data_IF_779839090810
#
_entry.id   IF_779839090810
#
_cell.length_a   1.000
_cell.length_b   1.000
_cell.length_c   1.000
_cell.angle_alpha   90.00
_cell.angle_beta   90.00
_cell.angle_gamma   90.00
#
_symmetry.space_group_name_H-M   'P 1'
#
loop_
_entity.id
_entity.type
_entity.pdbx_description
1 polymer ?
#
# COMPACT_ATOMS: atom_id res chain seq x y z
N UNK A 1 57.49 -44.71 27.40
CA UNK A 1 56.42 -44.70 25.83
C UNK A 1 55.35 -44.40 26.49
N UNK A 2 54.58 -42.99 26.51
CA UNK A 2 53.05 -42.97 27.22
C UNK A 2 52.60 -42.96 26.00
N UNK A 3 51.53 -44.42 25.96
CA UNK A 3 50.46 -44.62 25.05
C UNK A 3 49.63 -43.68 25.28
N UNK A 4 49.25 -42.88 23.63
CA UNK A 4 47.66 -41.82 23.76
C UNK A 4 46.65 -42.87 23.80
N UNK A 5 46.02 -42.63 24.77
CA UNK A 5 44.62 -43.57 24.40
C UNK A 5 43.78 -42.51 23.63
N UNK A 6 43.54 -43.52 22.39
CA UNK A 6 42.60 -42.82 21.07
C UNK A 6 40.73 -42.87 21.82
N UNK A 7 40.88 -41.74 22.72
CA UNK A 7 38.78 -41.59 22.59
C UNK A 7 38.35 -42.03 21.53
N UNK A 8 38.00 -42.60 21.15
CA UNK A 8 36.83 -42.96 19.97
C UNK A 8 35.26 -42.71 20.82
N UNK A 9 34.55 -41.43 19.83
CA UNK A 9 33.12 -41.25 20.13
C UNK A 9 32.25 -42.25 20.26
N UNK A 10 31.45 -42.34 21.05
CA UNK A 10 29.93 -42.98 21.55
C UNK A 10 29.17 -42.80 20.59
N UNK A 11 28.40 -43.25 19.94
CA UNK A 11 26.88 -43.69 18.69
C UNK A 11 26.46 -42.38 19.49
N UNK A 12 26.10 -42.62 21.41
CA UNK A 12 24.96 -41.51 21.57
C UNK A 12 25.85 -40.19 21.71
N UNK A 13 27.27 -40.29 22.02
CA UNK A 13 27.51 -38.65 21.57
C UNK A 13 27.28 -38.07 20.16
N UNK A 14 27.66 -38.87 19.16
CA UNK A 14 27.00 -38.34 17.68
C UNK A 14 25.90 -38.06 17.41
N UNK A 15 24.94 -38.80 18.21
CA UNK A 15 23.48 -38.45 17.81
C UNK A 15 22.87 -37.02 18.93
N UNK A 16 23.41 -37.20 19.96
CA UNK A 16 23.12 -35.73 20.62
C UNK A 16 23.84 -34.46 19.88
N UNK A 17 25.03 -34.35 19.75
CA UNK A 17 25.84 -33.29 18.76
C UNK A 17 25.20 -33.19 17.49
N UNK A 18 24.61 -33.94 16.95
CA UNK A 18 24.16 -33.67 15.23
C UNK A 18 22.51 -33.46 16.02
N UNK A 19 21.83 -33.85 16.42
CA UNK A 19 20.36 -33.46 16.94
C UNK A 19 20.77 -32.03 17.42
N UNK A 20 21.72 -31.20 18.51
CA UNK A 20 21.82 -29.85 18.53
C UNK A 20 22.25 -29.33 17.31
N UNK A 21 23.43 -29.52 16.97
CA UNK A 21 23.82 -29.06 15.18
C UNK A 21 22.37 -28.23 14.69
N UNK A 22 21.60 -29.70 14.47
CA UNK A 22 20.09 -29.30 13.43
C UNK A 22 19.34 -28.14 14.51
N UNK A 23 18.75 -28.43 15.49
CA UNK A 23 18.04 -27.82 16.77
C UNK A 23 19.11 -26.02 16.33
N UNK A 24 19.86 -25.99 16.82
CA UNK A 24 21.09 -24.92 16.59
C UNK A 24 21.10 -23.92 15.18
N UNK A 25 21.02 -24.73 13.78
CA UNK A 25 21.36 -24.41 12.97
C UNK A 25 19.91 -23.93 12.63
N UNK A 26 18.31 -24.64 12.70
CA UNK A 26 17.33 -24.14 12.29
C UNK A 26 17.13 -22.92 13.46
N UNK A 27 17.42 -22.62 14.53
CA UNK A 27 17.62 -21.39 15.16
C UNK A 27 18.16 -20.10 14.84
N UNK A 28 19.42 -20.37 14.65
CA UNK A 28 20.19 -19.62 13.69
C UNK A 28 19.63 -18.93 12.63
N UNK A 29 18.76 -19.88 11.78
CA UNK A 29 18.03 -19.37 10.17
C UNK A 29 16.88 -18.33 10.30
N UNK A 30 16.00 -18.96 12.07
CA UNK A 30 14.91 -18.06 12.37
C UNK A 30 15.53 -16.95 12.58
N UNK A 31 16.62 -16.07 13.21
CA UNK A 31 17.31 -15.26 13.58
C UNK A 31 17.80 -14.08 12.58
N UNK A 32 18.38 -14.59 11.46
CA UNK A 32 19.07 -14.62 10.58
C UNK A 32 17.77 -14.24 9.21
N UNK A 33 17.18 -13.46 9.12
CA UNK A 33 16.24 -13.07 8.19
C UNK A 33 17.23 -13.41 6.48
N UNK A 34 17.45 -14.33 5.83
CA UNK A 34 18.49 -14.37 4.67
C UNK A 34 17.71 -14.07 3.16
N UNK A 35 16.43 -13.25 3.63
CA UNK A 35 16.16 -12.55 2.61
C UNK A 35 16.58 -10.78 2.78
N UNK A 36 16.66 -10.14 4.15
CA UNK A 36 16.98 -9.11 4.29
C UNK A 36 18.17 -8.78 4.20
N UNK A 37 19.28 -9.94 4.30
CA UNK A 37 20.84 -9.63 3.87
C UNK A 37 20.82 -9.96 2.20
N UNK A 38 19.44 -10.25 1.77
CA UNK A 38 19.94 -10.28 0.44
C UNK A 38 19.69 -8.96 -0.27
N UNK A 39 18.33 -8.04 0.38
CA UNK A 39 18.03 -6.49 0.56
C UNK A 39 19.24 -5.40 1.13
N UNK A 40 19.70 -5.86 1.35
CA UNK A 40 20.81 -4.94 2.18
C UNK A 40 21.63 -5.00 0.83
N UNK A 41 21.68 -6.47 0.52
CA UNK A 41 23.16 -6.44 -0.44
C UNK A 41 22.81 -6.00 -2.00
N UNK A 42 21.41 -5.81 -2.44
CA UNK A 42 20.85 -4.93 -3.49
C UNK A 42 20.92 -3.76 -3.06
N UNK A 43 20.50 -3.13 -2.01
CA UNK A 43 20.34 -1.94 -1.64
C UNK A 43 21.80 -0.86 -1.19
N UNK A 44 22.84 -1.66 -0.97
CA UNK A 44 24.02 -1.51 -1.08
C UNK A 44 24.77 -0.91 -2.30
N UNK A 45 24.28 -2.45 -3.65
CA UNK A 45 24.57 -1.81 -4.74
C UNK A 45 24.00 -0.70 -5.49
N UNK A 46 23.00 -0.30 -4.99
CA UNK A 46 21.69 0.63 -5.74
C UNK A 46 22.64 2.40 -5.24
N UNK A 47 22.94 2.09 -3.81
CA UNK A 47 23.59 3.41 -3.10
C UNK A 47 25.18 3.74 -4.17
N UNK A 48 25.50 2.36 -4.38
CA UNK A 48 26.86 2.49 -4.75
C UNK A 48 26.98 3.32 -6.83
N UNK A 49 26.16 2.42 -7.09
CA UNK A 49 25.88 2.77 -8.47
C UNK A 49 25.65 4.16 -8.44
N UNK A 50 24.19 5.05 -7.66
CA UNK A 50 24.09 6.23 -7.98
C UNK A 50 24.98 6.81 -7.29
N UNK A 51 25.63 6.78 -6.62
CA UNK A 51 27.25 7.78 -6.11
C UNK A 51 27.97 7.50 -7.70
N UNK A 52 28.12 6.01 -8.18
CA UNK A 52 29.10 6.35 -9.04
C UNK A 52 28.64 7.26 -10.49
N UNK A 53 27.31 7.34 -11.08
CA UNK A 53 26.83 8.01 -12.07
C UNK A 53 27.00 9.34 -11.57
N UNK A 54 26.64 9.51 -10.31
CA UNK A 54 26.43 10.93 -9.96
C UNK A 54 27.76 11.75 -9.82
N UNK A 55 28.63 11.14 -9.65
CA UNK A 55 30.45 11.48 -9.81
C UNK A 55 30.52 11.70 -11.10
N UNK A 56 30.14 10.84 -12.01
CA UNK A 56 30.36 10.52 -13.53
C UNK A 56 30.23 11.57 -13.91
N UNK A 57 28.69 12.36 -14.17
CA UNK A 57 28.10 13.15 -14.90
C UNK A 57 28.16 14.70 -14.32
N UNK A 58 28.69 14.66 -12.99
CA UNK A 58 29.71 15.87 -12.32
C UNK A 58 31.03 16.34 -12.56
N UNK A 59 31.77 15.22 -13.17
CA UNK A 59 32.91 14.97 -13.89
C UNK A 59 32.64 16.01 -15.59
N UNK A 60 31.42 15.25 -16.13
CA UNK A 60 30.90 15.39 -17.53
C UNK A 60 30.51 17.47 -17.46
N UNK A 61 30.08 17.52 -16.45
CA UNK A 61 29.46 19.19 -16.30
C UNK A 61 30.73 19.92 -16.05
N UNK A 62 31.85 19.71 -15.87
CA UNK A 62 32.77 20.00 -14.86
C UNK A 62 33.66 20.47 -16.55
N UNK A 63 33.82 19.30 -17.31
CA UNK A 63 34.48 19.04 -18.78
C UNK A 63 34.26 19.65 -19.34
N UNK A 64 33.04 19.40 -19.71
CA UNK A 64 32.19 19.44 -21.24
C UNK A 64 30.86 20.85 -20.93
N UNK A 65 31.86 21.86 -21.02
CA UNK A 65 30.69 23.12 -21.12
C UNK A 65 29.74 23.17 -22.01
N UNK A 66 28.77 23.55 -21.64
CA UNK A 66 27.42 23.18 -22.87
C UNK A 66 26.82 21.91 -22.78
N UNK A 67 27.94 20.81 -22.29
CA UNK A 67 27.32 19.62 -22.53
C UNK A 67 25.62 19.26 -22.83
N UNK A 68 24.98 18.18 -23.50
CA UNK A 68 23.64 17.94 -23.19
C UNK A 68 23.69 16.95 -22.39
N UNK A 69 22.41 17.05 -21.14
CA UNK A 69 22.41 16.43 -20.07
C UNK A 69 20.51 15.06 -20.51
N UNK A 70 20.18 15.53 -21.46
CA UNK A 70 18.81 15.21 -21.95
C UNK A 70 17.87 16.20 -22.13
N UNK A 71 16.71 15.78 -22.08
CA UNK A 71 15.39 17.13 -22.23
C UNK A 71 14.89 16.53 -20.96
N UNK A 72 14.74 18.13 -20.10
CA UNK A 72 14.26 18.17 -18.60
C UNK A 72 12.79 17.78 -18.58
N UNK A 73 11.86 17.53 -19.40
CA UNK A 73 10.62 16.89 -19.20
C UNK A 73 10.63 15.18 -19.55
N UNK A 74 11.17 15.11 -19.46
CA UNK A 74 11.53 13.39 -19.99
C UNK A 74 12.27 12.55 -18.82
N UNK A 75 11.72 11.91 -17.99
CA UNK A 75 11.65 11.20 -16.67
C UNK A 75 12.43 9.50 -17.40
N UNK A 76 14.01 9.48 -17.55
CA UNK A 76 14.34 8.33 -18.30
C UNK A 76 14.58 7.02 -17.77
N UNK A 77 14.39 5.88 -17.69
CA UNK A 77 14.41 4.93 -16.83
C UNK A 77 15.29 3.72 -17.60
N UNK A 78 15.47 2.83 -16.20
CA UNK A 78 16.59 2.10 -16.68
C UNK A 78 16.35 0.86 -17.31
N UNK A 79 15.24 0.71 -17.65
CA UNK A 79 14.57 -0.94 -17.84
C UNK A 79 14.53 0.03 -19.47
N UNK A 80 15.03 -1.49 -20.09
CA UNK A 80 14.97 -1.28 -21.81
C UNK A 80 13.69 -1.31 -22.27
N UNK A 81 12.76 -0.61 -23.20
CA UNK A 81 11.93 -0.92 -24.41
C UNK A 81 12.32 -0.36 -25.28
N UNK A 82 11.54 -1.35 -26.54
CA UNK A 82 11.93 -1.15 -27.67
C UNK A 82 10.74 0.41 -28.25
N UNK A 83 10.26 0.75 -27.09
CA UNK A 83 9.30 2.16 -27.52
C UNK A 83 10.30 2.82 -26.67
N UNK A 84 10.73 4.06 -27.28
CA UNK A 84 11.23 4.97 -26.61
C UNK A 84 10.75 5.73 -25.55
N UNK A 85 9.36 5.78 -25.79
CA UNK A 85 8.43 6.45 -24.47
C UNK A 85 7.97 4.98 -23.43
N UNK A 86 8.77 4.01 -23.55
CA UNK A 86 8.06 2.89 -21.95
C UNK A 86 6.65 2.51 -22.40
N UNK A 87 6.15 2.44 -23.54
CA UNK A 87 4.72 2.09 -23.38
C UNK A 87 4.75 0.77 -23.33
N UNK A 88 5.33 -0.02 -23.06
CA UNK A 88 4.87 -1.37 -23.15
C UNK A 88 5.48 -2.34 -21.99
N UNK A 89 6.28 -1.12 -20.92
CA UNK A 89 6.80 -1.52 -19.38
C UNK A 89 5.39 -1.39 -18.69
N UNK A 90 4.13 -1.05 -18.65
CA UNK A 90 3.19 -0.22 -18.39
C UNK A 90 3.06 0.02 -16.57
N UNK A 91 4.00 0.96 -17.06
CA UNK A 91 4.17 2.44 -15.84
C UNK A 91 2.84 3.37 -15.96
N UNK A 92 2.65 3.57 -14.83
CA UNK A 92 1.39 4.34 -15.11
C UNK A 92 2.47 5.51 -15.24
N UNK A 93 1.29 6.61 -16.03
CA UNK A 93 1.81 8.00 -16.74
C UNK A 93 2.36 9.06 -15.72
N UNK A 94 3.58 9.63 -15.75
CA UNK A 94 4.14 10.49 -14.34
C UNK A 94 3.11 11.99 -15.10
N UNK A 95 2.93 12.51 -13.92
CA UNK A 95 2.20 13.80 -14.07
C UNK A 95 2.45 15.12 -14.84
N UNK A 96 1.86 15.74 -15.90
CA UNK A 96 2.74 16.64 -17.19
C UNK A 96 3.08 17.83 -16.24
N UNK A 97 4.15 18.22 -16.85
CA UNK A 97 4.44 17.86 -18.20
C UNK A 97 4.91 16.89 -18.32
N UNK A 98 5.45 15.68 -17.66
CA UNK A 98 6.73 15.25 -17.59
C UNK A 98 5.86 13.24 -18.30
N UNK A 99 7.18 12.92 -19.18
CA UNK A 99 6.86 11.57 -20.05
C UNK A 99 7.87 11.06 -19.89
N UNK A 100 7.78 9.52 -20.11
CA UNK A 100 8.85 8.68 -19.83
C UNK A 100 9.77 8.54 -20.94
N UNK A 101 11.13 7.53 -20.81
CA UNK A 101 12.13 7.89 -21.70
C UNK A 101 12.72 6.54 -21.48
N UNK A 102 12.81 5.98 -22.49
CA UNK A 102 13.47 4.52 -22.51
C UNK A 102 14.35 3.96 -24.14
N UNK A 103 15.59 3.68 -23.17
CA UNK A 103 16.35 3.19 -24.37
C UNK A 103 16.26 1.35 -25.08
N UNK A 104 16.39 1.20 -26.00
CA UNK A 104 16.74 -0.44 -26.58
C UNK A 104 17.43 -1.08 -25.80
N UNK A 105 16.82 -2.63 -25.62
CA UNK A 105 17.86 -3.63 -25.11
C UNK A 105 19.24 -3.10 -25.27
N UNK A 106 19.58 -3.36 -26.41
CA UNK A 106 20.95 -3.22 -27.63
C UNK A 106 21.64 -2.01 -27.03
N UNK A 107 21.16 -1.15 -26.59
CA UNK A 107 21.62 0.36 -26.23
C UNK A 107 21.78 0.64 -24.82
N UNK A 108 20.73 0.60 -24.27
CA UNK A 108 20.47 1.18 -22.67
C UNK A 108 21.39 1.38 -21.51
N UNK A 109 22.13 0.63 -21.84
CA UNK A 109 23.67 0.46 -21.11
C UNK A 109 25.28 1.39 -21.45
N UNK A 110 24.57 1.91 -22.37
CA UNK A 110 25.88 2.26 -23.47
C UNK A 110 26.59 3.79 -22.46
N UNK A 111 27.74 4.18 -22.60
CA UNK A 111 27.83 5.26 -21.89
C UNK A 111 28.07 6.40 -22.92
N UNK A 112 27.61 6.26 -24.39
CA UNK A 112 27.96 6.73 -25.35
C UNK A 112 26.42 8.30 -25.76
N UNK A 113 25.53 8.38 -24.76
CA UNK A 113 24.35 9.17 -25.00
C UNK A 113 23.54 8.27 -25.78
N UNK A 114 23.27 7.06 -26.02
CA UNK A 114 22.25 6.61 -26.52
C UNK A 114 21.41 5.20 -25.51
N UNK A 115 22.52 5.54 -23.91
CA UNK A 115 21.82 4.73 -22.93
C UNK A 115 20.63 5.03 -21.99
N UNK A 116 20.16 4.76 -21.39
CA UNK A 116 18.84 5.63 -20.21
C UNK A 116 19.56 6.60 -19.66
N UNK A 117 20.83 6.94 -19.44
CA UNK A 117 20.90 8.11 -19.40
C UNK A 117 21.53 8.80 -20.77
N UNK A 118 20.75 9.70 -20.94
CA UNK A 118 21.09 10.64 -22.45
C UNK A 118 22.27 11.14 -22.12
N UNK A 119 23.59 10.86 -21.63
CA UNK A 119 24.96 11.50 -21.93
C UNK A 119 25.83 10.94 -22.17
N UNK A 120 26.79 11.35 -23.42
CA UNK A 120 27.82 10.99 -23.85
C UNK A 120 28.72 11.23 -22.78
N UNK A 121 29.28 10.25 -21.78
CA UNK A 121 30.29 10.35 -21.29
C UNK A 121 31.39 10.12 -21.75
N UNK A 122 31.69 9.45 -23.12
CA UNK A 122 33.08 9.23 -23.49
C UNK A 122 33.49 10.38 -24.06
N UNK A 123 32.50 11.63 -24.47
CA UNK A 123 33.56 12.90 -24.62
C UNK A 123 34.47 13.52 -23.48
N UNK A 124 33.89 13.11 -22.43
CA UNK A 124 35.24 13.41 -21.15
C UNK A 124 36.68 13.34 -21.35
N UNK A 125 37.42 14.06 -21.56
CA UNK A 125 38.92 14.33 -22.06
C UNK A 125 39.67 13.06 -20.67
N UNK A 126 39.47 12.32 -19.96
CA UNK A 126 39.86 11.76 -19.12
C UNK A 126 39.56 10.62 -19.26
N UNK A 127 38.60 10.66 -20.28
CA UNK A 127 37.97 9.35 -20.47
C UNK A 127 36.91 9.03 -19.76
N UNK A 128 35.79 8.29 -20.36
CA UNK A 128 34.83 7.65 -19.24
C UNK A 128 34.44 7.42 -17.84
N UNK A 129 34.35 7.48 -16.76
CA UNK A 129 34.77 6.85 -15.65
C UNK A 129 33.68 5.47 -15.50
N UNK A 130 32.93 5.63 -16.27
CA UNK A 130 31.72 4.30 -16.02
C UNK A 130 32.15 3.57 -17.60
N UNK A 131 32.58 2.78 -17.93
CA UNK A 131 32.57 1.36 -18.75
C UNK A 131 31.12 1.17 -19.30
N UNK A 132 29.69 1.27 -18.20
CA UNK A 132 28.57 1.20 -18.69
C UNK A 132 27.84 1.52 -17.91
N UNK A 133 26.68 1.93 -18.23
CA UNK A 133 25.94 2.18 -17.40
C UNK A 133 25.08 1.23 -16.22
N UNK A 134 25.33 1.80 -15.33
CA UNK A 134 24.45 0.32 -13.66
C UNK A 134 23.08 0.43 -14.18
N UNK A 135 22.61 -0.37 -13.83
CA UNK A 135 21.12 -0.53 -13.79
C UNK A 135 20.43 -1.80 -12.25
N UNK A 136 19.27 -0.76 -11.50
CA UNK A 136 19.51 -1.94 -10.89
C UNK A 136 19.23 -2.88 -10.51
N UNK A 137 19.78 -4.07 -9.37
CA UNK A 137 20.10 -5.40 -9.62
C UNK A 137 18.94 -6.38 -9.48
N UNK A 138 17.41 -5.52 -9.74
CA UNK A 138 16.25 -6.63 -10.04
C UNK A 138 15.26 -5.79 -11.76
N UNK A 139 15.66 -4.67 -11.35
CA UNK A 139 15.40 -3.68 -12.85
C UNK A 139 14.10 -4.00 -13.47
N UNK A 140 13.12 -4.27 -12.68
CA UNK A 140 11.73 -4.77 -12.96
C UNK A 140 10.32 -3.27 -12.83
N UNK A 141 9.89 -3.09 -13.99
CA UNK A 141 8.59 -2.15 -13.50
C UNK A 141 7.59 -2.40 -12.86
N UNK A 142 7.21 -3.85 -12.76
CA UNK A 142 6.70 -4.26 -11.85
C UNK A 142 6.65 -4.39 -10.21
N UNK A 143 7.31 -4.75 -9.50
CA UNK A 143 8.43 -4.09 -8.37
C UNK A 143 8.85 -2.70 -7.89
N UNK A 144 8.55 -1.87 -9.14
CA UNK A 144 9.03 -0.47 -9.27
C UNK A 144 10.89 -0.80 -8.85
N UNK A 145 11.56 -1.37 -8.82
CA UNK A 145 12.85 -1.74 -8.30
C UNK A 145 13.70 -1.63 -9.70
N UNK A 146 13.98 0.39 -10.20
CA UNK A 146 14.97 0.72 -11.12
C UNK A 146 15.36 1.89 -10.97
N UNK A 147 16.18 2.61 -12.08
CA UNK A 147 16.69 3.60 -11.61
C UNK A 147 15.63 4.80 -12.47
N UNK A 148 15.81 6.11 -12.29
CA UNK A 148 15.41 6.85 -13.14
C UNK A 148 16.08 8.01 -12.92
N UNK A 149 16.25 8.63 -14.21
CA UNK A 149 16.85 9.86 -14.07
C UNK A 149 15.85 11.13 -14.77
N UNK A 150 16.62 12.15 -14.27
CA UNK A 150 15.73 13.99 -15.04
C UNK A 150 16.77 14.42 -15.46
N UNK A 151 16.75 15.15 -17.02
CA UNK A 151 17.97 15.77 -17.22
C UNK A 151 17.44 17.31 -16.51
N UNK A 152 18.83 18.08 -17.01
CA UNK A 152 18.73 19.25 -16.06
C UNK A 152 20.18 19.33 -14.77
N UNK A 153 20.17 20.30 -14.09
CA UNK A 153 20.64 19.85 -12.77
C UNK A 153 20.40 18.70 -11.91
N UNK A 154 20.62 17.37 -12.93
CA UNK A 154 20.02 16.12 -12.69
C UNK A 154 19.61 15.53 -11.56
N UNK A 155 18.76 14.87 -11.46
CA UNK A 155 18.01 14.04 -10.30
C UNK A 155 18.32 12.25 -10.85
N UNK A 156 18.55 11.37 -9.71
CA UNK A 156 18.66 10.31 -9.91
C UNK A 156 18.28 9.65 -8.54
N UNK A 157 17.07 8.62 -9.00
CA UNK A 157 16.17 8.10 -7.90
C UNK A 157 16.61 6.31 -8.06
N UNK A 158 16.46 5.77 -6.62
CA UNK A 158 15.97 4.75 -6.64
C UNK A 158 15.32 4.28 -5.41
N UNK A 159 14.06 3.06 -5.47
CA UNK A 159 13.69 2.51 -4.44
C UNK A 159 14.33 1.60 -3.84
N UNK A 160 14.32 1.65 -2.50
CA UNK A 160 15.75 0.83 -1.62
C UNK A 160 14.10 -0.12 -1.01
N UNK A 161 14.90 -1.53 -0.63
CA UNK A 161 13.86 -2.83 -0.42
C UNK A 161 13.85 -3.32 1.17
N UNK A 162 16.00 -2.87 1.50
CA UNK A 162 15.99 -3.10 3.05
C UNK A 162 15.37 -2.24 4.50
N UNK A 163 15.02 -2.54 5.55
CA UNK A 163 14.87 -2.00 6.60
C UNK A 163 15.94 -1.31 7.26
N UNK A 164 16.84 -1.88 7.12
CA UNK A 164 18.30 -1.10 7.33
C UNK A 164 18.95 -0.08 6.29
N UNK A 165 18.63 0.09 5.26
CA UNK A 165 18.56 1.01 4.46
C UNK A 165 17.38 2.39 4.44
N UNK A 166 16.53 2.27 5.24
CA UNK A 166 14.89 2.83 5.11
C UNK A 166 15.08 4.14 5.63
N UNK A 167 16.45 4.51 6.34
CA UNK A 167 17.12 5.87 6.88
C UNK A 167 17.41 6.30 5.91
N UNK A 168 18.25 6.03 5.16
CA UNK A 168 18.98 7.14 4.12
C UNK A 168 17.74 7.81 3.08
N UNK A 169 16.52 7.19 3.14
CA UNK A 169 15.66 8.06 2.33
C UNK A 169 15.09 9.43 3.42
N UNK A 170 15.55 9.11 4.36
CA UNK A 170 15.19 10.99 5.35
C UNK A 170 16.38 11.51 5.43
N UNK A 171 17.84 11.26 4.74
CA UNK A 171 18.61 11.87 5.06
C UNK A 171 19.43 12.37 3.61
N UNK A 172 18.77 12.02 2.81
CA UNK A 172 19.24 12.28 1.09
C UNK A 172 18.90 14.25 0.82
N UNK A 173 18.36 14.57 1.79
CA UNK A 173 17.35 15.83 1.57
C UNK A 173 16.84 15.96 0.21
N UNK A 174 16.41 15.38 -0.25
CA UNK A 174 15.45 14.95 -1.38
C UNK A 174 14.11 15.39 -1.22
N UNK A 175 13.18 15.26 -2.12
CA UNK A 175 11.44 15.84 -2.24
C UNK A 175 10.72 14.10 -2.19
N UNK A 176 10.97 13.24 -2.55
CA UNK A 176 9.97 12.24 -2.33
C UNK A 176 10.83 11.42 -1.09
N UNK A 177 9.97 11.17 -0.30
CA UNK A 177 9.99 10.48 0.85
C UNK A 177 10.30 8.74 1.09
N UNK A 178 10.32 8.41 -0.59
CA UNK A 178 10.02 6.58 -1.03
C UNK A 178 11.35 6.59 -1.93
N UNK A 179 11.94 7.56 -2.29
CA UNK A 179 13.11 7.00 -3.27
C UNK A 179 14.36 7.72 -2.59
N UNK A 180 15.57 6.93 -2.82
CA UNK A 180 17.17 7.44 -2.35
C UNK A 180 17.09 8.84 -3.34
N UNK A 181 17.30 10.10 -3.25
CA UNK A 181 17.77 10.99 -4.07
C UNK A 181 18.88 11.06 -4.39
N UNK A 182 19.73 11.30 -5.52
CA UNK A 182 21.26 11.82 -5.96
C UNK A 182 21.33 12.77 -6.64
N UNK A 183 21.67 13.75 -6.82
CA UNK A 183 21.96 14.81 -7.61
C UNK A 183 22.55 16.27 -7.60
N UNK A 184 22.79 17.10 -8.91
CA UNK A 184 22.77 18.17 -8.66
C UNK A 184 21.88 19.44 -8.03
N UNK A 185 20.48 18.52 -8.22
CA UNK A 185 19.04 19.39 -8.01
C UNK A 185 18.30 17.90 -7.32
N UNK A 186 17.64 18.24 -6.38
CA UNK A 186 16.65 16.70 -5.88
C UNK A 186 15.15 17.19 -5.95
N UNK A 187 14.89 18.18 -6.34
CA UNK A 187 13.68 18.87 -6.67
C UNK A 187 12.71 18.80 -8.20
N UNK A 188 13.86 17.80 -9.31
CA UNK A 188 13.67 17.94 -10.70
C UNK A 188 12.59 16.68 -10.87
N UNK A 189 12.89 15.90 -10.31
CA UNK A 189 11.59 14.67 -10.38
C UNK A 189 10.23 14.62 -9.82
N UNK A 190 9.16 14.73 -10.70
CA UNK A 190 7.81 14.60 -10.22
C UNK A 190 7.86 13.93 -9.25
N UNK A 191 7.45 13.94 -8.01
CA UNK A 191 7.14 12.59 -6.75
C UNK A 191 6.42 11.42 -7.65
N UNK A 192 7.31 10.64 -7.99
CA UNK A 192 7.29 9.19 -8.05
C UNK A 192 6.05 9.12 -7.94
N UNK A 193 4.71 8.81 -8.59
CA UNK A 193 3.35 8.02 -8.76
C UNK A 193 3.65 6.53 -8.19
N UNK A 194 4.61 6.39 -7.83
CA UNK A 194 4.96 4.59 -7.40
C UNK A 194 3.89 4.96 -6.27
N UNK A 195 3.03 3.94 -6.58
CA UNK A 195 2.32 2.80 -6.19
C UNK A 195 3.09 2.18 -4.53
N UNK A 196 3.65 3.29 -3.99
CA UNK A 196 4.31 3.34 -2.12
C UNK A 196 3.68 4.44 -1.44
N UNK A 197 3.18 5.06 -1.64
CA UNK A 197 2.20 5.37 -0.58
C UNK A 197 1.31 4.39 -0.04
N UNK A 198 2.12 3.95 1.26
CA UNK A 198 1.46 2.89 1.69
C UNK A 198 0.22 2.63 1.55
N UNK A 199 -0.39 1.34 0.94
CA UNK A 199 -2.14 1.35 0.48
C UNK A 199 -2.80 1.85 1.90
N UNK A 200 -3.75 2.63 1.03
CA UNK A 200 -4.59 3.53 2.05
C UNK A 200 -6.18 3.30 2.12
N UNK A 201 -7.00 3.67 2.54
CA UNK A 201 -8.10 3.24 2.30
C UNK A 201 -8.43 4.42 3.01
N UNK A 202 -9.58 5.04 2.20
CA UNK A 202 -10.02 6.52 2.37
C UNK A 202 -12.03 6.77 2.73
N UNK A 203 -12.35 5.99 1.82
CA UNK A 203 -13.85 5.42 1.75
C UNK A 203 -14.38 4.25 1.76
N UNK A 204 -15.24 4.02 1.83
CA UNK A 204 -16.36 2.61 1.62
C UNK A 204 -18.08 3.26 1.55
N UNK A 205 -18.77 2.66 0.59
CA UNK A 205 -19.96 3.06 0.17
C UNK A 205 -21.10 2.20 -0.04
N UNK A 206 -22.03 1.45 0.27
CA UNK A 206 -22.08 2.38 1.76
C UNK A 206 -21.48 1.95 2.88
N UNK A 207 -21.01 2.62 4.09
CA UNK A 207 -20.23 2.48 5.38
C UNK A 207 -21.21 1.76 6.47
N UNK A 208 -22.11 0.90 6.01
CA UNK A 208 -22.99 0.63 7.04
C UNK A 208 -23.74 -0.94 6.39
N UNK A 209 -24.22 -1.68 7.59
CA UNK A 209 -25.03 -3.22 7.09
C UNK A 209 -25.44 -3.83 8.38
N UNK A 210 -26.73 -4.30 8.20
CA UNK A 210 -27.42 -5.10 9.23
C UNK A 210 -26.59 -6.35 9.13
N UNK A 211 -26.58 -7.17 10.22
CA UNK A 211 -26.04 -8.79 10.81
C UNK A 211 -26.55 -9.77 10.58
N UNK A 212 -27.97 -9.46 9.94
CA UNK A 212 -28.80 -10.34 9.68
C UNK A 212 -28.84 -10.49 7.54
N UNK A 213 -27.78 -10.24 7.08
CA UNK A 213 -27.82 -10.08 5.70
C UNK A 213 -26.41 -10.07 5.04
N UNK A 214 -26.46 -10.08 3.93
CA UNK A 214 -25.41 -9.87 3.17
C UNK A 214 -25.42 -8.46 2.31
N UNK A 215 -24.33 -7.52 2.71
CA UNK A 215 -24.33 -6.10 2.67
C UNK A 215 -23.90 -6.05 1.39
N UNK A 216 -24.57 -5.50 -0.07
CA UNK A 216 -23.98 -4.97 -1.16
C UNK A 216 -23.18 -3.63 -0.69
N UNK A 217 -21.54 -3.49 -1.30
CA UNK A 217 -20.51 -2.09 -1.56
C UNK A 217 -21.08 -2.10 -2.76
N UNK A 218 -20.96 -0.53 -2.91
CA UNK A 218 -20.96 0.14 -4.42
C UNK A 218 -19.79 0.55 -5.05
N UNK A 219 -18.65 0.70 -3.50
CA UNK A 219 -17.31 1.43 -4.08
C UNK A 219 -16.51 1.40 -2.66
N UNK A 220 -14.94 1.17 -2.81
CA UNK A 220 -13.88 1.63 -2.07
C UNK A 220 -12.98 2.41 -2.70
N UNK A 221 -12.58 3.85 -1.78
CA UNK A 221 -11.74 4.24 -2.37
C UNK A 221 -10.17 4.26 -1.33
N UNK A 222 -9.33 5.04 -2.02
CA UNK A 222 -8.07 4.65 -1.70
C UNK A 222 -7.09 5.43 -2.54
N UNK A 223 -5.65 4.55 -2.04
CA UNK A 223 -4.49 4.34 -3.11
C UNK A 223 -3.60 3.58 -3.11
N UNK A 224 -2.89 3.26 -3.78
CA UNK A 224 -2.36 2.25 -3.96
C UNK A 224 -2.92 0.72 -3.75
N UNK A 225 -3.71 0.45 -4.92
CA UNK A 225 -4.34 -0.63 -4.79
C UNK A 225 -4.10 -1.75 -5.91
N UNK A 226 -3.22 -2.80 -5.51
CA UNK A 226 -3.49 -3.86 -6.99
C UNK A 226 -4.48 -4.85 -7.61
N UNK A 227 -4.38 -4.45 -8.28
CA UNK A 227 -5.02 -5.83 -9.16
C UNK A 227 -5.27 -7.36 -8.14
N UNK A 228 -6.39 -7.78 -7.64
CA UNK A 228 -6.57 -8.97 -7.32
C UNK A 228 -6.77 -8.65 -5.43
N UNK A 229 -6.52 -7.33 -5.02
CA UNK A 229 -6.65 -6.85 -3.81
C UNK A 229 -7.67 -7.30 -3.08
N UNK A 230 -7.91 -7.59 -1.87
CA UNK A 230 -8.76 -8.27 -1.13
C UNK A 230 -9.47 -7.38 0.01
N UNK A 231 -10.80 -7.00 0.20
CA UNK A 231 -11.48 -6.23 1.36
C UNK A 231 -11.70 -7.05 2.46
N UNK A 232 -11.61 -6.77 3.23
CA UNK A 232 -11.88 -7.06 4.71
C UNK A 232 -12.79 -6.13 5.78
N UNK A 233 -13.25 -6.57 6.74
CA UNK A 233 -14.13 -5.97 7.87
C UNK A 233 -13.11 -6.86 9.13
N UNK A 234 -12.40 -6.35 9.88
CA UNK A 234 -11.74 -6.42 11.24
C UNK A 234 -12.18 -5.50 12.40
N UNK A 235 -12.15 -6.24 13.37
CA UNK A 235 -12.87 -6.33 14.96
C UNK A 235 -11.63 -6.70 15.63
N UNK A 236 -11.07 -6.04 16.78
CA UNK A 236 -10.61 -6.70 17.69
C UNK A 236 -11.51 -7.89 18.54
N UNK A 237 -10.98 -8.87 18.73
CA UNK A 237 -11.90 -9.79 19.66
C UNK A 237 -12.87 -10.82 18.78
N UNK A 238 -12.82 -10.27 17.46
CA UNK A 238 -13.71 -10.65 16.49
C UNK A 238 -12.92 -11.56 15.32
N UNK A 239 -13.37 -12.77 14.35
CA UNK A 239 -13.35 -13.15 13.21
C UNK A 239 -12.93 -12.22 12.11
N UNK A 240 -12.37 -11.63 11.41
CA UNK A 240 -12.41 -11.12 10.02
C UNK A 240 -13.32 -11.45 9.09
N UNK A 241 -14.36 -10.20 8.55
CA UNK A 241 -15.50 -10.63 7.67
C UNK A 241 -14.67 -10.70 6.30
N UNK A 242 -14.32 -11.74 5.29
CA UNK A 242 -13.55 -11.23 4.36
C UNK A 242 -14.87 -10.91 3.32
N UNK A 243 -14.29 -9.89 2.18
CA UNK A 243 -15.92 -9.36 0.91
C UNK A 243 -15.28 -10.39 -0.67
N UNK A 244 -16.41 -10.84 -0.64
CA UNK A 244 -16.37 -11.48 -1.81
C UNK A 244 -17.12 -10.07 -3.06
N UNK A 245 -16.37 -10.76 -4.68
CA UNK A 245 -16.90 -9.91 -5.58
C UNK A 245 -16.57 -8.47 -5.93
N UNK A 246 -15.33 -8.42 -5.15
CA UNK A 246 -14.57 -6.48 -5.71
C UNK A 246 -14.19 -6.75 -6.72
N UNK A 247 -14.05 -6.02 -7.46
CA UNK A 247 -13.00 -5.48 -8.61
C UNK A 247 -12.13 -4.61 -8.38
N UNK A 248 -11.26 -4.37 -8.65
CA UNK A 248 -9.88 -3.37 -8.88
C UNK A 248 -9.92 -2.78 -10.06
N UNK A 249 -10.27 -1.32 -10.24
CA UNK A 249 -10.34 -0.73 -11.28
C UNK A 249 -9.54 0.03 -11.78
N UNK A 250 -8.79 0.52 -10.66
CA UNK A 250 -7.62 1.27 -10.87
C UNK A 250 -6.69 1.32 -9.50
N UNK A 251 -5.64 1.81 -9.41
CA UNK A 251 -4.64 1.95 -7.77
C UNK A 251 -5.89 3.11 -7.41
N UNK A 252 -6.65 3.43 -7.01
CA UNK A 252 -7.47 4.52 -6.09
C UNK A 252 -8.99 4.23 -5.96
N UNK A 253 -9.72 3.06 -6.64
CA UNK A 253 -10.55 2.61 -6.71
C UNK A 253 -10.94 1.15 -6.71
N UNK A 254 -11.65 0.34 -6.15
CA UNK A 254 -12.12 -0.87 -6.08
C UNK A 254 -14.01 -0.54 -6.07
N UNK A 255 -14.51 -1.61 -7.10
CA UNK A 255 -15.48 -1.40 -7.82
C UNK A 255 -16.64 -2.71 -7.02
N UNK A 256 -17.61 -2.76 -6.86
CA UNK A 256 -18.78 -3.70 -6.39
C UNK A 256 -17.92 -4.60 -5.22
N UNK A 257 -19.00 -5.58 -5.21
CA UNK A 257 -18.45 -6.45 -3.88
C UNK A 257 -19.26 -6.19 -3.06
N UNK A 258 -19.45 -7.77 -1.74
CA UNK A 258 -20.30 -7.58 -0.52
C UNK A 258 -19.86 -8.51 0.56
N UNK A 259 -19.92 -8.13 1.62
CA UNK A 259 -20.02 -8.46 3.02
C UNK A 259 -21.50 -9.49 3.32
N UNK A 260 -21.04 -10.66 3.93
CA UNK A 260 -22.13 -11.63 4.09
C UNK A 260 -21.63 -11.20 6.15
N UNK A 261 -22.76 -10.49 6.60
CA UNK A 261 -22.89 -9.39 8.25
C UNK A 261 -23.51 -10.74 8.66
N UNK A 262 -24.12 -11.68 8.43
CA UNK A 262 -25.15 -12.86 9.26
C UNK A 262 -24.02 -13.38 10.34
N UNK A 263 -24.65 -12.74 11.60
CA UNK A 263 -24.40 -13.71 12.61
C UNK A 263 -22.51 -12.51 13.16
N UNK A 264 -22.32 -11.27 12.43
CA UNK A 264 -21.71 -10.58 12.83
C UNK A 264 -21.68 -9.57 14.09
N UNK A 265 -20.42 -9.06 14.98
CA UNK A 265 -20.96 -8.22 16.32
C UNK A 265 -20.87 -6.42 15.05
N UNK A 266 -22.21 -6.45 16.54
CA UNK A 266 -22.38 -5.34 16.58
C UNK A 266 -22.04 -3.88 16.19
N UNK A 267 -21.75 -2.64 16.71
CA UNK A 267 -20.63 -1.63 16.39
C UNK A 267 -19.69 -1.35 15.34
N UNK A 268 -18.77 -0.37 15.33
CA UNK A 268 -17.51 -0.23 14.36
C UNK A 268 -16.47 -1.01 14.38
N UNK A 269 -16.89 -1.06 13.10
CA UNK A 269 -15.50 -2.67 12.19
C UNK A 269 -14.42 -1.00 11.35
N UNK A 270 -13.23 -1.95 11.25
CA UNK A 270 -12.48 -1.54 10.27
C UNK A 270 -12.55 -2.17 9.05
N UNK A 271 -11.95 -1.56 7.83
CA UNK A 271 -12.13 -2.01 6.78
C UNK A 271 -10.57 -2.00 6.36
N UNK A 272 -10.49 -3.24 5.58
CA UNK A 272 -8.78 -3.02 5.19
C UNK A 272 -8.70 -3.56 4.10
N UNK A 273 -7.84 -3.21 3.60
CA UNK A 273 -7.52 -3.69 1.80
C UNK A 273 -6.01 -4.42 1.56
N UNK A 274 -5.86 -5.68 1.38
CA UNK A 274 -4.89 -6.33 1.02
C UNK A 274 -4.76 -6.45 -0.20
N UNK A 275 -3.25 -6.01 -0.53
CA UNK A 275 -3.01 -6.25 -2.08
C UNK A 275 -2.46 -7.58 -2.36
N UNK A 276 -1.76 -8.03 -3.86
CA UNK A 276 -1.50 -9.52 -3.78
C UNK A 276 0.27 -9.72 -3.69
N UNK A 277 0.86 -8.48 -3.52
CA UNK A 277 1.98 -8.56 -2.44
C UNK A 277 2.33 -8.28 -1.33
N UNK A 278 0.66 -8.45 -0.69
CA UNK A 278 0.83 -8.58 1.14
C UNK A 278 0.61 -7.28 1.40
N UNK A 279 1.26 -6.09 0.93
CA UNK A 279 1.46 -4.27 1.85
C UNK A 279 -0.78 -4.10 1.46
N UNK A 280 -1.25 -3.76 2.97
CA UNK A 280 -2.36 -3.12 3.49
C UNK A 280 -2.62 -1.64 3.39
N UNK A 281 -3.54 -1.68 3.62
CA UNK A 281 -4.33 0.24 3.77
C UNK A 281 -5.51 -0.63 5.02
N UNK A 282 -5.80 0.64 5.55
CA UNK A 282 -6.90 0.35 7.14
C UNK A 282 -7.66 1.84 7.06
N UNK A 283 -8.92 1.63 6.84
CA UNK A 283 -9.66 2.36 7.26
C UNK A 283 -9.96 2.72 8.67
N UNK A 284 -9.59 2.65 9.89
CA UNK A 284 -10.34 2.83 11.32
C UNK A 284 -11.68 3.36 11.18
N UNK A 285 -12.25 2.55 12.01
CA UNK A 285 -13.83 2.64 12.16
C UNK A 285 -14.73 2.94 10.81
N UNK A 286 -13.88 2.56 10.04
CA UNK A 286 -14.52 2.44 8.63
C UNK A 286 -16.07 2.67 7.98
N UNK A 287 -16.51 1.45 9.03
CA UNK A 287 -18.25 0.90 8.78
C UNK A 287 -18.43 0.26 10.01
N UNK A 288 -20.05 0.18 9.87
CA UNK A 288 -20.74 0.28 11.20
C UNK A 288 -21.88 -0.90 10.87
N UNK A 289 -21.28 -2.32 11.72
CA UNK A 289 -22.25 -3.18 11.42
C UNK A 289 -23.62 -2.86 12.51
N UNK A 290 -24.74 -3.04 12.67
CA UNK A 290 -26.34 -2.53 12.85
C UNK A 290 -26.84 -3.60 13.07
N UNK A 291 -27.36 -3.69 14.44
CA UNK A 291 -28.36 -4.83 14.63
C UNK A 291 -29.79 -4.84 13.43
N UNK A 292 -30.39 -6.16 13.38
CA UNK A 292 -31.83 -5.80 12.88
C UNK A 292 -32.68 -4.54 13.47
N UNK A 293 -33.33 -3.48 12.47
CA UNK A 293 -34.45 -2.95 13.19
C UNK A 293 -35.19 -4.05 13.76
N UNK A 294 -35.73 -3.55 15.15
CA UNK A 294 -36.52 -4.48 15.56
C UNK A 294 -38.15 -4.11 14.90
N UNK A 295 -39.26 -5.20 15.03
CA UNK A 295 -40.43 -4.96 14.73
C UNK A 295 -40.82 -3.38 14.91
N UNK A 296 -41.69 -2.86 14.22
CA UNK A 296 -42.09 -1.78 14.40
C UNK A 296 -43.38 -1.83 15.73
N UNK A 297 -43.64 -0.91 16.43
CA UNK A 297 -44.60 -0.66 17.66
C UNK A 297 -46.12 -0.70 16.99
N UNK A 298 -46.68 -1.43 17.36
CA UNK A 298 -47.92 -1.89 17.06
C UNK A 298 -49.08 -1.58 18.01
N UNK A 299 -50.18 -0.96 17.98
CA UNK A 299 -51.33 -0.57 18.71
C UNK A 299 -52.16 -1.48 18.26
N UNK A 300 -52.96 -2.58 19.63
CA UNK A 300 -53.51 -3.56 19.48
C UNK A 300 -55.48 -2.84 19.71
N UNK A 301 -54.88 -2.20 21.14
CA UNK A 301 -56.38 -1.66 21.33
C UNK A 301 -56.15 -0.73 22.27
N UNK A 302 -57.25 0.52 22.60
CA UNK A 302 -57.46 1.47 23.56
C UNK A 302 -58.49 1.14 24.74
N UNK A 303 -58.31 1.00 25.81
CA UNK A 303 -58.88 1.20 27.30
C UNK A 303 -59.20 2.52 27.67
N UNK A 304 -60.07 3.41 28.05
CA UNK A 304 -60.86 2.80 27.75
C UNK A 304 -61.22 3.36 26.06
N UNK A 305 -61.63 2.51 25.15
CA UNK A 305 -62.22 2.69 23.47
C UNK A 305 -63.17 4.13 23.38
N UNK A 306 -63.79 3.89 23.74
CA UNK A 306 -64.31 5.26 23.30
C UNK A 306 -64.99 5.77 24.67
N UNK A 307 -65.42 7.43 24.51
CA UNK A 307 -66.18 8.08 25.58
C UNK A 307 -66.54 9.22 24.82
N UNK A 308 -67.59 9.43 25.60
CA UNK A 308 -68.76 10.68 25.15
C UNK A 308 -68.23 12.12 25.13
N UNK A 309 -68.48 12.89 24.03
CA UNK A 309 -68.34 14.35 23.99
C UNK A 309 -68.14 14.95 25.39
N UNK A 310 -67.11 15.87 25.68
CA UNK A 310 -66.59 16.75 26.67
C UNK A 310 -66.20 16.35 27.87
N UNK A 311 -65.73 14.69 27.66
CA UNK A 311 -65.08 13.93 28.69
C UNK A 311 -63.50 15.07 29.07
N UNK A 312 -63.10 14.98 30.90
CA UNK A 312 -62.03 15.26 30.90
C UNK A 312 -61.21 14.60 31.19
N UNK A 313 -59.75 14.62 31.45
CA UNK A 313 -58.99 14.10 32.67
C UNK A 313 -59.12 12.37 32.08
N UNK A 314 -59.51 11.85 30.88
CA UNK A 314 -59.01 10.23 31.02
C UNK A 314 -58.18 9.97 31.13
N UNK A 315 -57.61 9.06 31.61
CA UNK A 315 -56.27 7.91 31.22
C UNK A 315 -56.89 6.63 30.32
N UNK A 316 -56.10 6.81 28.90
CA UNK A 316 -56.31 6.58 28.30
C UNK A 316 -55.06 4.92 28.18
N UNK A 317 -55.12 3.76 28.79
CA UNK A 317 -54.17 2.76 28.37
C UNK A 317 -54.14 2.46 26.67
N UNK A 318 -52.94 2.26 26.13
CA UNK A 318 -53.10 2.02 24.35
C UNK A 318 -51.88 0.51 24.88
N UNK A 319 -52.74 -0.54 24.33
CA UNK A 319 -52.20 -1.87 24.77
C UNK A 319 -51.61 -2.22 23.07
N UNK A 320 -50.41 -2.66 23.22
CA UNK A 320 -49.94 -2.98 21.69
C UNK A 320 -48.48 -4.12 21.69
N UNK A 321 -47.64 -4.14 21.12
CA UNK A 321 -46.27 -4.70 21.06
C UNK A 321 -45.17 -3.87 20.58
N UNK A 322 -43.93 -4.41 21.06
CA UNK A 322 -42.94 -3.17 20.41
C UNK A 322 -42.77 -2.27 20.98
N UNK A 323 -43.24 -0.86 22.11
CA UNK A 323 -43.36 0.06 22.44
C UNK A 323 -41.99 -0.30 22.72
N UNK A 324 -41.26 1.10 22.88
CA UNK A 324 -40.15 1.09 23.44
C UNK A 324 -40.09 2.30 24.54
N UNK A 325 -38.89 2.65 25.96
CA UNK A 325 -39.14 3.51 26.49
C UNK A 325 -38.05 4.46 26.29
N UNK A 326 -38.28 5.93 26.32
CA UNK A 326 -39.40 6.11 26.29
C UNK A 326 -40.29 6.20 24.91
N UNK A 327 -41.37 6.22 25.25
CA UNK A 327 -42.21 6.24 23.66
C UNK A 327 -43.12 7.83 23.66
N UNK A 328 -43.22 8.14 22.41
CA UNK A 328 -43.54 9.58 22.36
C UNK A 328 -45.18 8.71 21.85
N UNK A 329 -46.00 9.71 22.38
CA UNK A 329 -47.85 9.39 21.89
C UNK A 329 -48.41 10.54 20.89
N UNK A 330 -48.65 10.50 19.93
CA UNK A 330 -49.62 11.34 18.96
C UNK A 330 -50.92 11.50 18.80
N UNK A 331 -52.08 11.75 19.49
CA UNK A 331 -53.10 11.67 19.38
C UNK A 331 -53.94 13.15 18.50
N UNK A 332 -54.20 12.31 17.09
CA UNK A 332 -55.17 13.33 16.21
C UNK A 332 -56.39 13.20 16.37
N UNK A 333 -57.24 14.68 16.01
CA UNK A 333 -58.26 14.82 16.08
C UNK A 333 -58.70 16.09 16.50
N UNK A 334 -59.98 17.06 16.38
CA UNK A 334 -60.18 17.77 16.48
C UNK A 334 -61.03 17.67 17.83
N UNK A 335 -60.70 18.54 18.44
CA UNK A 335 -60.93 19.12 20.01
C UNK A 335 -60.38 17.82 20.91
N UNK A 336 -59.06 17.29 20.60
CA UNK A 336 -58.53 16.40 21.60
C UNK A 336 -57.46 17.24 21.98
N UNK A 337 -57.35 16.92 23.15
CA UNK A 337 -55.64 17.93 24.21
C UNK A 337 -55.57 16.73 24.84
N UNK A 338 -53.93 16.67 24.88
CA UNK A 338 -53.19 15.72 25.15
C UNK A 338 -52.45 16.33 26.52
N UNK A 339 -52.77 15.69 27.52
CA UNK A 339 -52.26 16.43 28.77
C UNK A 339 -50.41 16.33 28.98
N UNK A 340 -50.75 14.67 28.98
CA UNK A 340 -49.23 14.08 29.27
C UNK A 340 -49.38 12.65 28.70
N UNK A 341 -48.29 11.63 28.37
CA UNK A 341 -48.14 10.72 27.83
C UNK A 341 -47.16 10.39 28.73
#
# INVERSE_FOLDING_TARGET
MRTSERGGFTLIELLIATGLVAILSAALVLIVNPAELLRQTRDSTRLADLNSIDKALKLYELDILGGSFGTSSVVYVSIPDSDPSCANLGLAPPPPPYVYGCAPTSTHRNVTGNGWIPVDLTQISAGSPLSVLPVDPTNDPASGLYYTYIAGSWELNAALESQKYQGELSGDNGTDLLLYEVGSDLALAPPRSTSSAGVSVSSINPSSGVNNTSTNISTVTGQGFLSGATVKLTKTGQSDVTGSGFTVSNATTINGGSFNLNGAATGTWNVRVINTDNTSGTLSNGFTVNAPAGPPPTVSSTNPSSRGQGATSVNIAVNGSNFTNPATTTVSGTGVTVNNT
#
